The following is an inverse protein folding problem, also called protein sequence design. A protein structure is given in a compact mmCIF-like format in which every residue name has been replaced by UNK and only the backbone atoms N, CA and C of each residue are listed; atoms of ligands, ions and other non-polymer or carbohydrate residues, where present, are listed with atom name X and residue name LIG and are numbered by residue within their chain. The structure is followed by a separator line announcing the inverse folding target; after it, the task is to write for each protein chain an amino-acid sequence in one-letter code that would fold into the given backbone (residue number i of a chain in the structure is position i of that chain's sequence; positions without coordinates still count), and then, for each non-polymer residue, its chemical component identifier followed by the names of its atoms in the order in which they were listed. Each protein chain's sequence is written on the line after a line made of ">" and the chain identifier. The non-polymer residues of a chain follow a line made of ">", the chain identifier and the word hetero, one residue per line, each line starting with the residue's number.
data_IF_465155297370
#
_entry.id   IF_465155297370
#
_cell.length_a   1.000
_cell.length_b   1.000
_cell.length_c   1.000
_cell.angle_alpha   90.00
_cell.angle_beta   90.00
_cell.angle_gamma   90.00
#
_symmetry.space_group_name_H-M   'P 1'
#
loop_
_entity.id
_entity.type
_entity.pdbx_description
1 polymer ?
#
# COMPACT_ATOMS: atom_id res chain seq x y z
N UNK A 1 10.91 -9.55 -3.30
CA UNK A 1 10.59 -8.90 -3.35
C UNK A 1 9.38 -9.16 -3.32
N UNK A 2 8.57 -7.70 -2.40
CA UNK A 2 7.33 -7.64 -2.91
C UNK A 2 6.97 -7.05 -3.76
N UNK A 3 5.71 -7.13 -4.88
CA UNK A 3 5.02 -6.53 -6.36
C UNK A 3 3.78 -5.59 -5.40
N UNK A 4 3.72 -4.21 -5.91
CA UNK A 4 2.32 -3.97 -5.59
C UNK A 4 1.86 -3.21 -6.93
N UNK A 5 0.94 -3.57 -7.05
CA UNK A 5 0.64 -2.26 -8.50
C UNK A 5 -0.95 -1.67 -8.77
N UNK A 6 -0.97 -0.84 -9.22
CA UNK A 6 -2.33 -0.60 -9.47
C UNK A 6 -2.56 -0.32 -10.87
N UNK A 7 -3.82 -0.72 -10.56
CA UNK A 7 -4.70 -0.40 -12.24
C UNK A 7 -5.79 0.45 -11.83
N UNK A 8 -5.71 1.55 -12.83
CA UNK A 8 -6.55 2.85 -13.02
C UNK A 8 -7.98 2.37 -14.03
N UNK A 9 -8.94 3.01 -13.01
CA UNK A 9 -10.19 2.29 -14.25
C UNK A 9 -9.84 2.90 -15.66
N UNK A 10 -10.65 2.26 -16.84
CA UNK A 10 -10.40 2.47 -18.10
C UNK A 10 -9.16 1.71 -18.26
N UNK A 11 -8.23 1.81 -17.51
CA UNK A 11 -6.62 1.09 -18.30
C UNK A 11 -6.93 0.01 -18.15
N UNK A 12 -5.98 -0.99 -19.42
CA UNK A 12 -5.68 -2.52 -19.13
C UNK A 12 -4.21 -2.74 -19.07
N UNK A 13 -3.87 -1.84 -18.50
CA UNK A 13 -1.48 -1.92 -18.32
C UNK A 13 -1.82 -1.77 -16.34
N UNK A 14 -1.35 -2.47 -15.75
CA UNK A 14 -1.18 -1.70 -14.52
C UNK A 14 0.47 -1.79 -14.32
N UNK A 15 -0.06 -0.57 -13.56
CA UNK A 15 1.32 -0.15 -12.90
C UNK A 15 2.17 -0.13 -11.77
N UNK A 16 3.30 -0.31 -11.92
CA UNK A 16 4.62 -0.73 -10.67
C UNK A 16 3.76 0.91 -9.35
N UNK A 17 3.62 0.44 -8.17
CA UNK A 17 3.55 0.78 -6.86
C UNK A 17 4.83 0.42 -5.88
N UNK A 18 5.25 1.82 -5.59
CA UNK A 18 6.28 1.58 -4.56
C UNK A 18 5.55 1.09 -3.44
N UNK A 19 6.36 -0.24 -3.26
CA UNK A 19 6.12 -0.81 -1.87
C UNK A 19 6.87 -0.71 -1.01
N UNK A 20 6.61 -0.13 0.47
CA UNK A 20 7.42 -0.13 1.58
C UNK A 20 8.12 -1.34 2.03
N UNK A 21 7.75 -2.41 1.71
CA UNK A 21 8.75 -4.00 2.14
C UNK A 21 9.22 -4.28 0.82
N UNK A 22 10.93 -3.98 1.49
CA UNK A 22 11.59 -4.67 -0.21
C UNK A 22 11.20 -6.59 -0.29
N UNK A 23 11.35 -6.72 0.97
CA UNK A 23 10.94 -8.62 0.89
C UNK A 23 9.55 -8.86 0.47
N UNK A 24 9.48 -10.22 0.66
CA UNK A 24 8.20 -11.14 -0.40
C UNK A 24 7.77 -10.50 1.28
N UNK A 25 6.40 -10.31 1.08
CA UNK A 25 4.67 -10.14 2.17
C UNK A 25 4.37 -11.22 1.70
N UNK A 26 3.94 -12.41 2.17
CA UNK A 26 3.24 -12.78 1.79
C UNK A 26 1.77 -13.69 2.82
N UNK A 27 0.67 -14.21 2.67
CA UNK A 27 -0.16 -14.57 3.58
C UNK A 27 -0.93 -13.37 4.31
N UNK A 28 -0.98 -12.08 3.87
CA UNK A 28 -1.90 -10.96 4.72
C UNK A 28 -3.06 -10.89 4.23
N UNK A 29 -3.29 -10.31 5.83
CA UNK A 29 -4.93 -9.85 5.27
C UNK A 29 -5.23 -8.41 4.40
N UNK A 30 -6.06 -8.44 4.19
CA UNK A 30 -6.56 -7.37 3.11
C UNK A 30 -7.71 -6.41 2.91
N UNK A 31 -7.86 -5.34 3.38
CA UNK A 31 -9.16 -4.85 3.79
C UNK A 31 -9.39 -3.14 3.14
N UNK A 32 -10.42 -3.34 2.20
CA UNK A 32 -10.51 -1.42 1.89
C UNK A 32 -11.28 -0.79 3.05
N UNK A 33 -11.06 0.37 3.46
CA UNK A 33 -11.94 1.56 4.23
C UNK A 33 -11.99 2.48 3.88
N UNK A 34 -13.34 3.15 3.24
CA UNK A 34 -13.11 4.36 2.42
C UNK A 34 -11.96 4.85 1.42
N UNK A 35 -11.25 5.38 1.43
CA UNK A 35 -10.16 6.24 0.76
C UNK A 35 -9.19 5.29 0.50
N UNK A 36 -8.81 4.19 1.98
CA UNK A 36 -7.45 3.65 2.15
C UNK A 36 -7.65 2.17 2.41
N UNK A 37 -6.59 1.50 1.83
CA UNK A 37 -6.58 0.21 1.77
C UNK A 37 -5.44 -0.58 3.17
N UNK A 38 -5.64 -0.88 3.78
CA UNK A 38 -5.31 -1.78 4.62
C UNK A 38 -4.57 -3.37 4.80
N UNK A 39 -2.85 -3.75 4.70
CA UNK A 39 -2.89 -4.92 4.74
C UNK A 39 -2.21 -5.15 6.14
N UNK A 40 -2.21 -6.28 6.62
CA UNK A 40 -2.21 -6.52 7.96
C UNK A 40 -1.54 -8.12 7.80
N UNK A 41 -0.69 -8.45 8.90
CA UNK A 41 -0.06 -9.54 9.28
C UNK A 41 0.83 -9.95 8.37
N UNK A 42 0.74 -11.02 7.97
CA UNK A 42 1.39 -12.41 7.18
C UNK A 42 2.94 -12.65 7.37
N UNK A 43 3.36 -12.84 6.42
CA UNK A 43 4.89 -13.73 6.67
C UNK A 43 5.71 -13.56 5.90
N UNK A 44 7.29 -13.37 6.61
CA UNK A 44 8.40 -13.34 5.67
C UNK A 44 9.57 -13.04 6.27
N UNK A 45 9.82 -14.60 6.45
CA UNK A 45 10.20 -15.81 7.69
C UNK A 45 10.58 -15.71 8.68
N UNK A 46 10.03 -15.17 9.09
CA UNK A 46 8.61 -15.61 10.85
C UNK A 46 7.28 -14.28 10.37
N UNK A 47 6.51 -14.67 10.95
CA UNK A 47 5.03 -14.01 11.30
C UNK A 47 5.14 -12.39 11.67
N UNK A 48 4.83 -11.62 10.66
CA UNK A 48 4.54 -10.52 10.55
C UNK A 48 3.46 -10.05 11.49
N UNK A 49 3.82 -8.91 12.20
CA UNK A 49 2.73 -8.05 13.57
C UNK A 49 2.17 -6.41 12.54
N UNK A 50 3.02 -6.22 11.62
CA UNK A 50 3.29 -5.25 11.27
C UNK A 50 1.41 -4.64 9.91
N UNK A 51 1.00 -3.33 10.09
CA UNK A 51 -0.02 -3.12 9.32
C UNK A 51 0.67 -2.14 8.13
N UNK A 52 -0.13 -2.05 7.48
CA UNK A 52 0.39 -1.06 6.61
C UNK A 52 -1.01 -0.29 5.80
N UNK A 53 -1.11 0.70 5.44
CA UNK A 53 -1.84 1.43 4.64
C UNK A 53 -1.71 2.62 3.90
N UNK A 54 -2.37 1.74 2.10
CA UNK A 54 -1.94 2.61 1.17
C UNK A 54 -3.34 3.58 1.01
N UNK A 55 -2.57 4.53 0.93
CA UNK A 55 -3.71 6.03 0.88
C UNK A 55 -3.98 6.52 -0.19
N UNK A 56 -5.28 6.28 -1.04
CA UNK A 56 -5.52 6.87 -2.52
C UNK A 56 -5.52 8.18 -2.85
N UNK A 57 -5.77 9.31 -1.74
CA UNK A 57 -6.13 10.64 -1.54
C UNK A 57 -4.76 10.68 -0.61
N UNK A 58 -3.78 12.22 -1.01
CA UNK A 58 -3.41 12.40 0.00
C UNK A 58 -3.93 14.35 0.49
N UNK A 59 -3.92 14.95 1.07
CA UNK A 59 -4.19 16.13 1.44
C UNK A 59 -2.95 16.56 2.16
N UNK A 60 -2.30 17.71 1.25
CA UNK A 60 -0.47 17.94 1.48
C UNK A 60 -1.21 19.93 2.09
N UNK A 61 -0.73 20.16 3.46
CA UNK A 61 -1.00 21.55 3.69
C UNK A 61 0.62 22.31 3.44
N UNK A 62 0.63 23.36 2.49
CA UNK A 62 2.02 24.03 2.78
C UNK A 62 1.45 25.44 3.37
N UNK A 63 2.71 25.24 4.26
CA UNK A 63 2.74 26.63 5.17
C UNK A 63 3.28 27.56 4.34
N UNK A 64 2.37 28.90 4.34
CA UNK A 64 2.79 29.94 3.78
C UNK A 64 3.72 30.50 4.80
N UNK A 65 5.09 31.29 4.98
CA UNK A 65 5.80 31.99 5.94
C UNK A 65 6.01 33.34 5.29
N UNK A 66 5.48 34.38 5.50
CA UNK A 66 5.81 35.30 5.03
C UNK A 66 7.27 36.11 5.81
#
# INVERSE_FOLDING_TARGET
>A
PSSSEKLAAGKTAWQELDTPYAAQWRNMGVAAIGAEIFALGGWNEDHLNSVMVYKTVYKVFIPLTY
#
